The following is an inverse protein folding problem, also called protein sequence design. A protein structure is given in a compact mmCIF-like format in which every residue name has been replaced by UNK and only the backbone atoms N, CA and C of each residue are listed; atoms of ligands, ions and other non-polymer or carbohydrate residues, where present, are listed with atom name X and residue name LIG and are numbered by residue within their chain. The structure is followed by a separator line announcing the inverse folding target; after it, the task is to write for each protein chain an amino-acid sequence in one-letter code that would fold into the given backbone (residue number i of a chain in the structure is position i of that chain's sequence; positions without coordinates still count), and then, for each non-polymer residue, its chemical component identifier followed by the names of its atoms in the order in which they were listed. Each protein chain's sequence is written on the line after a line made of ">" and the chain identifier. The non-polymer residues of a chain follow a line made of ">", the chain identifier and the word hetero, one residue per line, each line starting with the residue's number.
data_IF_458010169653
#
_entry.id   IF_458010169653
#
_cell.length_a   1.000
_cell.length_b   1.000
_cell.length_c   1.000
_cell.angle_alpha   90.00
_cell.angle_beta   90.00
_cell.angle_gamma   90.00
#
_symmetry.space_group_name_H-M   'P 1'
#
loop_
_entity.id
_entity.type
_entity.pdbx_description
1 polymer ?
#
# COMPACT_ATOMS: atom_id res chain seq x y z
N UNK A 1 -49.13 -45.18 -24.46
CA UNK A 1 -47.88 -44.35 -23.65
C UNK A 1 -46.62 -42.90 -24.36
N UNK A 2 -47.65 -42.06 -24.46
CA UNK A 2 -46.84 -40.81 -25.27
C UNK A 2 -45.73 -40.58 -24.29
N UNK A 3 -44.48 -41.10 -24.71
CA UNK A 3 -43.34 -40.43 -24.23
C UNK A 3 -42.86 -38.90 -24.57
N UNK A 4 -42.99 -38.30 -23.61
CA UNK A 4 -43.22 -36.47 -23.95
C UNK A 4 -41.13 -36.37 -24.41
N UNK A 5 -40.97 -36.24 -25.70
CA UNK A 5 -39.73 -35.59 -26.20
C UNK A 5 -39.36 -34.35 -25.48
N UNK A 6 -37.99 -34.08 -25.09
CA UNK A 6 -37.64 -32.92 -24.21
C UNK A 6 -37.20 -32.60 -25.55
N UNK A 7 -37.68 -31.64 -25.76
CA UNK A 7 -37.05 -30.09 -26.40
C UNK A 7 -35.44 -29.81 -25.68
N UNK A 8 -34.60 -30.84 -26.39
CA UNK A 8 -33.53 -29.70 -26.47
C UNK A 8 -33.18 -28.47 -26.71
N UNK A 9 -33.87 -27.17 -25.73
CA UNK A 9 -33.22 -25.97 -25.93
C UNK A 9 -32.10 -25.32 -26.12
N UNK A 10 -31.46 -25.24 -27.22
CA UNK A 10 -30.07 -24.59 -26.78
C UNK A 10 -30.27 -22.71 -26.85
N UNK A 11 -29.08 -22.69 -26.73
CA UNK A 11 -28.53 -21.20 -26.77
C UNK A 11 -28.40 -20.54 -27.94
N UNK A 12 -29.54 -18.93 -27.93
CA UNK A 12 -28.76 -18.45 -29.42
C UNK A 12 -27.58 -18.05 -29.56
N UNK A 13 -27.27 -17.67 -30.74
CA UNK A 13 -25.68 -16.64 -30.94
C UNK A 13 -26.33 -15.36 -30.41
N UNK A 14 -27.64 -15.03 -30.70
CA UNK A 14 -28.40 -13.60 -30.32
C UNK A 14 -28.43 -13.40 -28.62
N UNK A 15 -28.36 -14.31 -28.11
CA UNK A 15 -28.50 -14.13 -26.49
C UNK A 15 -26.86 -14.37 -26.28
N UNK A 16 -26.22 -15.26 -26.72
CA UNK A 16 -24.70 -15.09 -25.97
C UNK A 16 -23.79 -13.61 -26.29
N UNK A 17 -24.53 -13.18 -27.66
CA UNK A 17 -23.78 -11.26 -27.74
C UNK A 17 -24.47 -10.71 -27.18
N UNK A 18 -25.76 -9.84 -26.82
CA UNK A 18 -26.44 -9.18 -25.68
C UNK A 18 -25.70 -9.56 -24.67
N UNK A 19 -25.47 -10.99 -23.97
CA UNK A 19 -24.34 -10.75 -22.39
C UNK A 19 -23.27 -10.51 -22.61
N UNK A 20 -22.90 -10.77 -23.88
CA UNK A 20 -21.05 -10.25 -23.80
C UNK A 20 -20.90 -8.98 -23.64
N UNK A 21 -22.07 -8.13 -24.82
CA UNK A 21 -22.25 -7.07 -24.54
C UNK A 21 -22.43 -6.11 -22.93
N UNK A 22 -23.40 -6.69 -22.70
CA UNK A 22 -23.69 -5.96 -21.26
C UNK A 22 -22.49 -5.98 -20.17
N UNK A 23 -21.94 -7.22 -20.34
CA UNK A 23 -21.04 -7.64 -19.12
C UNK A 23 -19.34 -6.69 -19.69
N UNK A 24 -19.13 -6.93 -21.32
CA UNK A 24 -18.48 -5.74 -21.45
C UNK A 24 -18.58 -4.36 -21.36
N UNK A 25 -19.50 -3.60 -21.11
CA UNK A 25 -20.03 -2.67 -20.57
C UNK A 25 -19.92 -2.21 -18.75
N UNK A 26 -20.11 -3.26 -17.97
CA UNK A 26 -20.02 -3.06 -16.62
C UNK A 26 -18.56 -3.33 -16.72
N UNK A 27 -18.11 -4.11 -17.30
CA UNK A 27 -16.51 -4.06 -16.99
C UNK A 27 -15.32 -2.92 -17.27
N UNK A 28 -16.02 -2.32 -18.46
CA UNK A 28 -15.11 -1.08 -18.71
C UNK A 28 -15.36 -0.07 -17.77
N UNK A 29 -16.26 -0.17 -17.00
CA UNK A 29 -17.00 0.59 -15.71
C UNK A 29 -15.93 0.22 -14.42
N UNK A 30 -16.09 -1.08 -14.51
CA UNK A 30 -15.77 -1.84 -12.40
C UNK A 30 -14.13 -1.70 -13.21
N UNK A 31 -13.60 -2.47 -14.03
CA UNK A 31 -11.68 -2.95 -14.00
C UNK A 31 -11.34 -1.45 -13.31
N UNK A 32 -11.27 -0.28 -14.32
CA UNK A 32 -10.86 0.89 -13.28
C UNK A 32 -10.92 1.16 -12.11
N UNK A 33 -12.23 1.20 -11.62
CA UNK A 33 -12.67 1.49 -9.98
C UNK A 33 -11.97 0.18 -9.14
N UNK A 34 -12.44 -0.78 -9.74
CA UNK A 34 -11.43 -1.71 -9.10
C UNK A 34 -10.00 -1.57 -8.84
N UNK A 35 -9.11 -1.41 -9.63
CA UNK A 35 -7.96 -1.10 -9.33
C UNK A 35 -7.35 -0.01 -9.12
N UNK A 36 -8.46 1.39 -8.90
CA UNK A 36 -8.26 2.13 -7.41
C UNK A 36 -8.64 1.79 -5.73
N UNK A 37 -9.48 0.64 -6.06
CA UNK A 37 -9.65 0.56 -5.25
C UNK A 37 -8.45 -0.62 -4.10
N UNK A 38 -8.13 -1.69 -5.49
CA UNK A 38 -7.25 -2.27 -5.07
C UNK A 38 -5.46 -1.65 -4.23
N UNK A 39 -5.50 -0.37 -4.68
CA UNK A 39 -4.09 0.58 -4.67
C UNK A 39 -4.41 1.58 -3.34
N UNK A 40 -5.53 2.11 -3.18
CA UNK A 40 -5.93 2.47 -2.03
C UNK A 40 -5.81 1.51 -0.90
N UNK A 41 -6.54 0.25 -1.24
CA UNK A 41 -6.51 -0.89 0.08
C UNK A 41 -4.71 -1.43 0.49
N UNK A 42 -3.96 -1.06 -0.68
CA UNK A 42 -2.32 -1.27 -0.59
C UNK A 42 -1.78 0.25 0.15
N UNK A 43 -2.23 0.95 -0.03
CA UNK A 43 -1.26 2.22 0.31
C UNK A 43 -2.49 2.21 1.92
N UNK A 44 -3.07 1.77 2.35
CA UNK A 44 -3.66 1.98 3.88
C UNK A 44 -2.17 1.02 4.95
N UNK A 45 -1.94 0.00 4.27
CA UNK A 45 -0.42 -0.20 4.87
C UNK A 45 0.47 0.63 4.90
N UNK A 46 1.10 1.45 4.22
CA UNK A 46 1.99 2.50 4.53
C UNK A 46 1.67 3.15 5.92
N UNK A 47 0.21 3.56 5.87
CA UNK A 47 -0.38 4.58 6.72
C UNK A 47 -0.52 4.16 8.13
N UNK A 48 -1.02 2.58 7.99
CA UNK A 48 -0.80 1.84 9.50
C UNK A 48 0.82 1.55 10.09
N UNK A 49 1.87 1.69 8.78
CA UNK A 49 2.78 1.30 10.02
C UNK A 49 3.58 2.72 10.27
N UNK A 50 3.33 3.54 9.66
CA UNK A 50 3.73 4.97 9.88
C UNK A 50 3.43 5.71 10.79
N UNK A 51 1.42 5.48 11.07
CA UNK A 51 1.29 5.60 12.46
C UNK A 51 1.67 4.84 13.57
N UNK A 52 1.98 3.34 13.75
CA UNK A 52 2.90 2.56 14.32
C UNK A 52 4.08 3.05 14.52
N UNK A 53 4.76 3.77 14.03
CA UNK A 53 6.32 4.49 13.95
C UNK A 53 6.16 5.69 14.45
N UNK A 54 5.10 6.85 14.42
CA UNK A 54 4.78 7.81 14.77
C UNK A 54 4.28 7.51 16.32
N UNK A 55 3.59 7.00 17.03
CA UNK A 55 3.23 6.33 18.11
C UNK A 55 4.41 5.89 19.36
N UNK A 56 5.26 4.85 17.91
CA UNK A 56 6.51 4.62 18.91
C UNK A 56 7.77 5.62 19.10
N UNK A 57 7.85 6.84 18.08
CA UNK A 57 8.60 7.53 18.04
C UNK A 57 8.17 8.76 19.43
N UNK A 58 6.76 9.03 19.31
CA UNK A 58 6.36 9.82 20.13
C UNK A 58 6.82 9.30 22.32
N UNK A 59 7.07 7.67 22.18
CA UNK A 59 6.83 6.89 23.47
C UNK A 59 8.10 7.04 23.46
N UNK A 60 9.30 7.19 22.62
CA UNK A 60 10.46 7.19 23.23
C UNK A 60 11.06 8.46 23.25
N UNK A 61 10.54 9.46 22.63
CA UNK A 61 10.86 10.61 22.95
C UNK A 61 10.54 10.78 24.77
N UNK A 62 9.20 10.44 24.76
CA UNK A 62 8.72 10.66 26.26
C UNK A 62 9.66 9.84 27.53
N UNK A 63 10.76 9.28 27.06
CA UNK A 63 11.46 8.50 27.81
C UNK A 63 12.53 9.18 27.63
N UNK A 64 13.11 9.59 26.62
CA UNK A 64 14.28 9.45 26.51
C UNK A 64 14.82 11.58 26.20
N UNK A 65 13.53 11.96 26.11
CA UNK A 65 13.80 13.36 25.58
C UNK A 65 14.51 13.94 24.00
N UNK A 66 15.00 13.26 23.00
CA UNK A 66 15.20 12.59 22.23
C UNK A 66 13.91 11.68 20.68
N UNK A 67 14.29 12.20 19.89
CA UNK A 67 13.87 10.85 18.71
C UNK A 67 14.85 9.81 18.17
N UNK A 68 14.69 8.63 17.89
CA UNK A 68 14.86 7.34 17.68
C UNK A 68 15.45 7.17 16.06
N UNK A 69 17.00 7.49 15.89
CA UNK A 69 17.58 7.63 15.04
C UNK A 69 17.55 6.43 13.84
N UNK A 70 17.55 5.09 14.50
CA UNK A 70 17.68 3.53 14.11
C UNK A 70 16.05 2.93 14.08
N UNK A 71 15.74 1.82 13.65
CA UNK A 71 14.34 1.25 14.05
C UNK A 71 14.65 0.59 15.15
N UNK A 72 16.29 -0.17 15.04
CA UNK A 72 16.83 -0.51 16.20
C UNK A 72 16.43 -0.15 17.75
N UNK A 73 17.18 1.03 17.85
CA UNK A 73 16.95 2.02 19.08
C UNK A 73 15.59 2.11 19.23
N UNK A 74 14.45 2.32 18.46
CA UNK A 74 13.20 2.50 18.40
C UNK A 74 12.60 1.57 18.64
N UNK A 75 13.27 0.18 18.56
CA UNK A 75 12.45 -1.24 19.13
C UNK A 75 11.48 -1.31 17.93
N UNK A 76 11.18 -0.88 16.52
CA UNK A 76 9.96 -1.14 15.87
C UNK A 76 10.51 -2.06 14.58
N UNK A 77 9.62 -2.60 14.18
CA UNK A 77 9.61 -3.43 13.08
C UNK A 77 8.31 -3.75 12.41
N UNK A 78 7.52 -3.47 11.30
CA UNK A 78 6.78 -4.10 10.51
C UNK A 78 6.39 -5.37 10.57
N UNK A 79 4.84 -5.73 11.41
CA UNK A 79 3.99 -7.23 11.15
C UNK A 79 4.01 -7.61 9.59
N UNK A 80 4.50 -9.61 9.64
CA UNK A 80 3.84 -10.03 8.41
C UNK A 80 4.63 -9.26 7.25
N UNK A 81 4.36 -9.57 5.96
CA UNK A 81 5.07 -9.73 4.55
C UNK A 81 4.23 -8.02 4.42
N UNK A 82 5.56 -7.07 4.03
CA UNK A 82 5.59 -5.69 3.93
C UNK A 82 5.42 -5.77 2.36
N UNK A 83 4.35 -4.17 1.93
CA UNK A 83 4.40 -4.20 0.61
C UNK A 83 5.49 -2.82 0.33
N UNK A 84 5.45 -1.93 1.19
CA UNK A 84 6.73 -0.89 1.48
C UNK A 84 7.71 -1.36 2.59
N UNK A 85 9.01 -0.65 2.20
CA UNK A 85 10.09 -0.29 3.02
C UNK A 85 9.75 1.19 3.86
N UNK A 86 10.37 0.92 4.93
CA UNK A 86 10.02 2.05 6.06
C UNK A 86 11.40 2.85 5.94
N UNK A 87 11.43 3.59 6.29
CA UNK A 87 13.17 4.48 6.46
C UNK A 87 13.16 5.69 7.65
N UNK A 88 13.84 5.94 8.89
CA UNK A 88 13.93 7.10 9.78
C UNK A 88 14.98 7.49 9.15
N UNK A 89 16.11 8.05 8.80
CA UNK A 89 17.49 8.23 8.76
C UNK A 89 18.16 8.37 7.71
N UNK A 90 18.69 8.89 6.86
CA UNK A 90 19.74 8.76 5.66
C UNK A 90 20.93 8.48 6.16
N UNK A 91 20.87 7.18 5.40
CA UNK A 91 22.50 5.95 5.79
C UNK A 91 21.40 4.97 7.13
N UNK A 92 20.90 5.23 6.96
CA UNK A 92 20.13 4.36 8.28
C UNK A 92 19.22 2.91 7.08
N UNK A 93 19.73 2.03 7.33
CA UNK A 93 19.06 0.56 6.39
C UNK A 93 17.61 0.28 6.90
N UNK A 94 16.99 0.75 5.62
CA UNK A 94 14.79 0.81 5.48
C UNK A 94 14.90 -0.72 5.69
N UNK A 95 13.72 -0.63 6.43
CA UNK A 95 13.23 -2.04 6.63
C UNK A 95 11.89 -2.80 5.97
N UNK A 96 11.58 -3.90 5.60
CA UNK A 96 10.77 -4.49 5.30
C UNK A 96 10.65 -5.88 5.37
N UNK A 97 9.58 -6.36 5.46
CA UNK A 97 9.45 -7.81 6.13
C UNK A 97 8.63 -9.19 5.22
N UNK A 98 9.20 -10.20 4.82
CA UNK A 98 8.47 -11.07 4.10
C UNK A 98 9.04 -11.31 2.78
N UNK A 99 8.81 -12.46 2.63
CA UNK A 99 9.25 -12.92 0.97
C UNK A 99 8.26 -11.58 -0.34
N UNK A 100 8.73 -11.17 -1.06
CA UNK A 100 7.81 -10.05 -1.35
C UNK A 100 7.86 -8.72 -1.44
N UNK A 101 8.63 -8.11 -0.09
CA UNK A 101 9.11 -7.28 0.19
C UNK A 101 9.39 -6.35 -0.37
N UNK A 102 8.77 -5.18 -1.06
CA UNK A 102 9.58 -3.88 -1.80
C UNK A 102 11.02 -3.59 -1.02
N UNK A 103 12.20 -3.87 -1.54
CA UNK A 103 13.50 -3.83 -1.77
C UNK A 103 14.05 -3.09 -2.68
N UNK A 104 14.94 -2.24 -1.75
CA UNK A 104 15.53 -1.11 -2.28
C UNK A 104 14.96 -0.25 -3.08
N UNK A 105 13.67 0.82 -2.23
CA UNK A 105 13.09 0.98 -2.82
C UNK A 105 14.27 2.70 -2.73
N UNK A 106 13.77 4.07 -2.93
CA UNK A 106 13.99 5.06 -2.60
C UNK A 106 13.60 5.82 -1.69
N UNK A 107 14.28 6.56 -0.54
CA UNK A 107 14.18 6.81 0.66
C UNK A 107 12.99 8.34 0.12
N UNK A 108 12.32 8.62 0.57
CA UNK A 108 11.25 9.38 0.46
C UNK A 108 12.05 10.73 0.51
N UNK A 109 11.72 12.38 0.34
CA UNK A 109 12.66 13.32 0.21
C UNK A 109 11.97 13.84 1.30
N UNK A 110 12.70 14.51 2.57
CA UNK A 110 12.42 14.98 3.86
C UNK A 110 12.51 13.70 5.08
N UNK A 111 13.06 12.43 4.65
CA UNK A 111 13.20 11.87 5.65
C UNK A 111 14.38 12.20 6.82
N UNK A 112 14.50 12.38 8.17
CA UNK A 112 15.23 12.97 9.01
C UNK A 112 14.75 12.61 9.76
N UNK A 113 15.79 12.42 10.88
CA UNK A 113 15.72 12.16 12.60
C UNK A 113 16.47 13.67 12.95
N UNK A 114 16.22 14.51 14.04
CA UNK A 114 16.64 15.63 14.87
C UNK A 114 16.32 15.33 16.02
N UNK A 115 16.82 15.89 17.03
CA UNK A 115 16.73 15.99 18.66
C UNK A 115 15.00 16.38 18.92
N UNK A 116 14.66 17.11 18.39
CA UNK A 116 13.27 17.44 18.70
C UNK A 116 12.01 17.40 17.39
N UNK A 117 12.68 16.77 16.30
CA UNK A 117 11.74 16.43 15.34
C UNK A 117 11.90 15.09 14.59
N UNK A 118 10.84 14.62 14.01
CA UNK A 118 11.58 13.66 13.12
C UNK A 118 10.50 13.21 11.57
N UNK A 119 10.74 13.27 10.76
CA UNK A 119 10.19 12.93 9.70
C UNK A 119 10.16 11.29 9.07
N UNK A 120 9.94 10.15 9.50
CA UNK A 120 9.74 9.05 8.99
C UNK A 120 8.81 8.96 8.03
N UNK A 121 9.60 7.66 6.67
CA UNK A 121 9.23 7.70 5.27
C UNK A 121 8.81 6.26 5.38
N UNK A 122 7.81 6.21 4.00
CA UNK A 122 7.70 4.83 3.19
C UNK A 122 7.72 4.67 2.09
N UNK A 123 8.15 3.71 1.33
CA UNK A 123 8.23 3.63 0.14
C UNK A 123 7.95 2.39 -0.69
N UNK A 124 7.13 2.31 -1.84
CA UNK A 124 7.04 0.72 -2.39
C UNK A 124 6.31 1.16 -3.88
N UNK A 125 6.26 0.14 -4.35
CA UNK A 125 5.90 0.01 -5.53
C UNK A 125 4.49 -0.77 -5.75
N UNK A 126 3.75 -0.14 -5.74
CA UNK A 126 2.33 -0.62 -5.82
C UNK A 126 2.00 -1.47 -6.95
N UNK A 127 2.17 -1.04 -8.27
CA UNK A 127 1.92 -1.33 -9.50
C UNK A 127 2.59 -2.28 -10.36
N UNK A 128 3.98 -2.38 -9.73
CA UNK A 128 5.24 -3.00 -10.29
C UNK A 128 5.93 -2.14 -12.13
N UNK A 129 5.57 -0.86 -11.87
CA UNK A 129 6.26 0.31 -12.99
C UNK A 129 7.56 0.34 -12.60
N UNK A 130 8.22 2.08 -13.39
CA UNK A 130 9.22 2.14 -12.63
C UNK A 130 9.14 3.25 -11.66
N UNK A 131 8.02 3.77 -11.13
CA UNK A 131 7.62 4.61 -9.74
C UNK A 131 7.68 4.03 -8.98
N UNK A 132 7.79 4.73 -7.68
CA UNK A 132 7.51 4.67 -6.65
C UNK A 132 6.45 5.61 -5.81
N UNK A 133 5.50 4.75 -5.10
CA UNK A 133 4.25 5.50 -4.51
C UNK A 133 4.97 6.01 -2.91
N UNK A 134 5.57 7.16 -2.81
CA UNK A 134 5.83 7.35 -0.83
C UNK A 134 5.28 8.00 -0.40
N UNK A 135 5.41 7.74 0.80
CA UNK A 135 4.72 8.68 1.87
C UNK A 135 5.68 8.57 3.34
N UNK A 136 5.27 10.04 3.71
CA UNK A 136 5.83 10.71 5.01
C UNK A 136 5.24 10.91 5.89
N UNK A 137 5.54 10.62 7.20
CA UNK A 137 4.69 11.42 8.34
C UNK A 137 5.86 12.27 9.31
N UNK A 138 5.18 13.15 9.83
CA UNK A 138 6.34 13.94 11.09
C UNK A 138 5.62 13.96 12.41
N UNK A 139 6.53 14.67 12.61
CA UNK A 139 6.49 14.48 14.81
C UNK A 139 5.36 14.97 15.08
N UNK A 140 4.01 15.71 13.97
CA UNK A 140 2.89 16.33 14.28
C UNK A 140 1.80 15.71 13.65
N UNK A 141 2.19 14.15 13.17
CA UNK A 141 1.72 13.08 12.53
C UNK A 141 1.10 13.47 11.57
N UNK A 142 1.54 14.45 10.74
CA UNK A 142 0.64 15.50 9.57
C UNK A 142 1.65 13.85 8.19
N UNK A 143 0.83 13.40 7.76
CA UNK A 143 0.52 12.22 6.53
C UNK A 143 0.37 12.68 5.49
N UNK A 144 1.59 12.69 5.00
CA UNK A 144 2.07 13.33 3.41
C UNK A 144 1.80 12.27 2.15
N UNK A 145 1.34 12.23 1.23
CA UNK A 145 1.62 11.54 0.13
C UNK A 145 2.78 12.41 -0.69
N UNK A 146 3.94 11.73 -0.68
CA UNK A 146 5.06 12.86 -1.59
C UNK A 146 5.24 12.28 -2.95
N UNK A 147 5.02 11.01 -3.68
CA UNK A 147 4.86 11.07 -4.54
C UNK A 147 3.23 9.90 -4.56
N UNK A 148 2.60 10.26 -5.15
CA UNK A 148 1.53 9.22 -5.35
C UNK A 148 1.42 8.93 -7.15
N UNK A 149 1.58 7.59 -7.17
CA UNK A 149 1.55 7.33 -8.73
C UNK A 149 0.56 6.10 -9.22
N UNK A 150 -0.26 5.83 -7.95
CA UNK A 150 -1.59 5.29 -8.46
C UNK A 150 -2.74 5.88 -8.35
#
# INVERSE_FOLDING_TARGET
>A
MFSKLREKKGFTLIELMIVVAIIGILAAIAIPNFLKFQAKAKQSEAKNNLSAIFTAQVSYFGERNAFAATFATLNWAPEGTTRYEYFLASGETAIGTGTGSATGMTMPTGVAVATNAFTAGASGNIDSDATEDQWTINDVKNLNNSNNDV
#
